data_IF_421742374834
#
_entry.id   IF_421742374834
#
_cell.length_a   1.000
_cell.length_b   1.000
_cell.length_c   1.000
_cell.angle_alpha   90.00
_cell.angle_beta   90.00
_cell.angle_gamma   90.00
#
_symmetry.space_group_name_H-M   'P 1'
#
loop_
_entity.id
_entity.type
_entity.pdbx_description
1 polymer ?
#
# COMPACT_ATOMS: atom_id res chain seq x y z
N UNK A 1 -3.72 -21.67 6.22
CA UNK A 1 -4.43 -21.12 5.38
C UNK A 1 -3.83 -20.11 4.46
N UNK A 2 -2.91 -19.30 4.71
CA UNK A 2 -1.64 -18.55 3.87
C UNK A 2 -1.41 -19.16 2.89
N UNK A 3 -0.56 -20.50 3.17
CA UNK A 3 0.09 -21.60 2.16
C UNK A 3 -0.68 -21.89 1.15
N UNK A 4 -1.98 -22.49 1.70
CA UNK A 4 -2.73 -23.17 0.42
C UNK A 4 -3.12 -21.78 -0.10
N UNK A 5 -3.17 -20.52 0.56
CA UNK A 5 -3.78 -19.53 -0.61
C UNK A 5 -2.86 -19.59 -2.08
N UNK A 6 -1.15 -19.61 -1.44
CA UNK A 6 -0.25 -19.56 -2.55
C UNK A 6 -0.68 -20.76 -3.43
N UNK A 7 -0.78 -21.91 -3.02
CA UNK A 7 -0.85 -22.98 -3.53
C UNK A 7 -1.86 -22.94 -4.64
N UNK A 8 -3.37 -22.22 -4.22
CA UNK A 8 -4.08 -22.08 -5.29
C UNK A 8 -4.28 -21.07 -6.17
N UNK A 9 -3.05 -20.04 -5.65
CA UNK A 9 -2.50 -19.20 -7.06
C UNK A 9 -1.99 -19.93 -8.07
N UNK A 10 -0.93 -20.69 -7.59
CA UNK A 10 0.28 -21.54 -8.47
C UNK A 10 -0.67 -22.30 -9.39
N UNK A 11 -1.64 -22.70 -9.24
CA UNK A 11 -2.32 -23.68 -10.03
C UNK A 11 -3.35 -22.84 -11.22
N UNK A 12 -3.43 -21.56 -10.20
CA UNK A 12 -4.68 -20.70 -11.61
C UNK A 12 -4.36 -19.78 -12.35
N UNK A 13 -2.84 -19.63 -11.64
CA UNK A 13 -2.05 -18.61 -12.99
C UNK A 13 -0.56 -19.11 -12.41
N UNK A 14 -0.36 -19.69 -13.01
CA UNK A 14 0.76 -20.35 -13.18
C UNK A 14 1.66 -19.37 -14.28
N UNK A 15 3.13 -18.89 -14.33
CA UNK A 15 4.01 -18.34 -14.66
C UNK A 15 5.43 -19.21 -14.95
N UNK A 16 6.32 -18.84 -15.87
CA UNK A 16 7.28 -19.49 -15.99
C UNK A 16 8.34 -18.56 -15.58
N UNK A 17 8.91 -18.63 -14.01
CA UNK A 17 9.66 -17.63 -13.80
C UNK A 17 11.10 -17.99 -12.99
N UNK A 18 12.03 -16.74 -12.51
CA UNK A 18 13.33 -17.70 -11.73
C UNK A 18 13.26 -17.36 -10.27
N UNK A 19 12.42 -16.53 -9.66
CA UNK A 19 11.72 -16.31 -8.39
C UNK A 19 10.94 -16.03 -7.69
N UNK A 20 10.30 -17.26 -6.86
CA UNK A 20 9.64 -16.25 -6.08
C UNK A 20 9.79 -16.10 -4.94
N UNK A 21 9.17 -14.73 -4.50
CA UNK A 21 9.68 -13.69 -3.80
C UNK A 21 8.33 -13.20 -2.91
N UNK A 22 8.21 -13.20 -1.38
CA UNK A 22 6.82 -12.80 -0.65
C UNK A 22 7.34 -11.61 -0.50
N UNK A 23 6.11 -10.20 -0.58
CA UNK A 23 6.50 -9.16 0.48
C UNK A 23 6.41 -9.02 1.58
N UNK A 24 7.36 -8.44 2.66
CA UNK A 24 7.52 -8.82 3.84
C UNK A 24 6.84 -8.50 4.69
N UNK A 25 5.76 -8.48 5.61
CA UNK A 25 5.97 -10.19 6.30
C UNK A 25 4.44 -10.90 6.20
N UNK A 26 3.87 -10.33 5.67
CA UNK A 26 2.74 -11.17 5.29
C UNK A 26 2.44 -12.14 4.50
N UNK A 27 2.67 -11.71 3.04
CA UNK A 27 2.89 -12.57 1.87
C UNK A 27 3.96 -13.37 1.79
N UNK A 28 4.70 -13.87 2.85
CA UNK A 28 5.69 -14.70 2.87
C UNK A 28 4.92 -16.22 2.76
N UNK A 29 4.35 -17.03 3.60
CA UNK A 29 3.63 -17.79 3.29
C UNK A 29 3.03 -17.85 2.29
N UNK A 30 2.28 -17.62 1.67
CA UNK A 30 1.78 -17.75 0.25
C UNK A 30 2.58 -17.81 -0.75
N UNK A 31 4.23 -16.84 -0.78
CA UNK A 31 4.99 -17.07 -1.35
C UNK A 31 5.43 -18.34 -1.24
N UNK A 32 5.73 -19.09 -0.17
CA UNK A 32 6.37 -20.49 -0.41
C UNK A 32 5.26 -21.30 -0.61
N UNK A 33 3.96 -21.33 -0.56
CA UNK A 33 3.04 -21.92 -1.08
C UNK A 33 2.82 -22.28 -2.65
N UNK A 34 3.23 -21.26 -3.19
CA UNK A 34 3.11 -21.05 -4.18
C UNK A 34 4.66 -21.40 -5.31
N UNK A 35 5.43 -21.05 -3.91
CA UNK A 35 6.92 -21.66 -4.88
C UNK A 35 7.15 -23.08 -4.98
N UNK A 36 6.49 -23.54 -3.69
CA UNK A 36 6.48 -25.32 -3.70
C UNK A 36 5.32 -26.15 -4.81
N UNK A 37 4.27 -25.18 -5.22
CA UNK A 37 3.36 -25.62 -6.08
C UNK A 37 4.10 -25.80 -7.03
N UNK A 38 4.22 -24.40 -7.85
CA UNK A 38 4.70 -24.35 -9.42
C UNK A 38 6.49 -24.82 -9.57
N UNK A 39 7.33 -24.97 -8.61
CA UNK A 39 8.56 -26.05 -8.75
C UNK A 39 9.43 -24.79 -8.58
N UNK A 40 8.92 -23.09 -8.54
CA UNK A 40 9.95 -22.25 -9.12
C UNK A 40 10.82 -21.80 -8.00
N UNK A 41 11.96 -21.86 -7.89
CA UNK A 41 12.17 -20.78 -6.21
C UNK A 41 12.13 -20.24 -5.72
N UNK A 42 11.85 -20.07 -4.67
CA UNK A 42 11.83 -19.08 -3.41
C UNK A 42 13.14 -18.70 -2.78
N UNK A 43 12.82 -16.99 -2.88
CA UNK A 43 13.91 -16.83 -2.38
C UNK A 43 13.30 -15.22 -1.89
N UNK A 44 14.41 -14.58 -1.02
CA UNK A 44 13.77 -12.96 -1.09
C UNK A 44 14.68 -12.28 -1.75
N UNK A 45 13.62 -11.54 -2.63
CA UNK A 45 13.68 -10.18 -3.10
C UNK A 45 14.14 -8.78 -2.50
N UNK A 46 13.31 -8.82 -1.32
CA UNK A 46 13.23 -7.75 -0.13
C UNK A 46 13.50 -7.72 1.25
N UNK A 47 13.62 -6.94 2.08
CA UNK A 47 13.99 -6.97 3.25
C UNK A 47 13.35 -5.92 4.39
N UNK A 48 12.49 -6.33 4.89
CA UNK A 48 11.42 -5.04 5.55
C UNK A 48 12.66 -4.74 6.79
N UNK A 49 12.72 -2.77 6.68
CA UNK A 49 13.44 -2.64 7.61
C UNK A 49 13.01 -2.72 9.48
N UNK A 50 13.26 -3.38 10.36
CA UNK A 50 12.73 -3.53 11.84
C UNK A 50 12.37 -2.63 12.05
N UNK A 51 13.92 -1.54 12.33
CA UNK A 51 13.63 -0.21 13.25
C UNK A 51 13.58 0.98 12.28
N UNK A 52 12.76 1.17 11.34
CA UNK A 52 11.38 2.21 10.88
C UNK A 52 11.10 2.98 11.89
N UNK A 53 11.65 3.53 12.41
CA UNK A 53 10.71 4.85 13.81
C UNK A 53 9.71 5.65 12.95
N UNK A 54 9.10 6.44 13.73
CA UNK A 54 7.95 7.53 13.05
C UNK A 54 8.98 8.60 12.71
N UNK A 55 9.06 8.94 11.50
CA UNK A 55 10.27 10.29 11.32
C UNK A 55 8.81 11.55 11.39
N UNK A 56 8.86 11.83 12.87
CA UNK A 56 8.35 12.80 13.42
C UNK A 56 8.34 14.50 12.74
N UNK A 57 9.73 14.72 12.45
CA UNK A 57 10.11 16.18 11.23
C UNK A 57 11.03 15.97 10.91
N UNK A 58 10.58 16.29 9.17
CA UNK A 58 10.95 15.99 8.11
C UNK A 58 11.10 17.61 7.52
N UNK A 59 12.19 18.44 7.32
CA UNK A 59 12.26 19.98 6.97
C UNK A 59 11.47 19.69 5.12
N UNK A 60 11.45 18.77 4.56
CA UNK A 60 11.09 19.23 3.02
C UNK A 60 10.43 17.51 2.82
N UNK A 61 8.90 17.89 1.45
CA UNK A 61 8.51 16.89 1.11
C UNK A 61 9.53 15.71 0.18
N UNK A 62 10.57 16.01 -0.51
CA UNK A 62 11.83 15.32 -0.86
C UNK A 62 12.51 13.98 0.35
N UNK A 63 12.81 14.81 1.52
CA UNK A 63 13.02 13.68 2.88
C UNK A 63 11.54 13.20 2.89
N UNK A 64 10.38 12.84 3.13
CA UNK A 64 9.41 12.42 3.50
C UNK A 64 9.50 11.72 2.77
N UNK A 65 9.58 11.29 0.76
CA UNK A 65 9.72 11.15 0.21
C UNK A 65 10.64 9.63 -0.21
N UNK A 66 11.76 10.23 0.60
CA UNK A 66 13.14 9.51 1.07
C UNK A 66 12.66 7.96 2.38
N UNK A 67 11.66 8.53 3.33
CA UNK A 67 11.28 7.93 4.08
C UNK A 67 10.46 6.50 4.02
N UNK A 68 9.86 6.59 2.60
CA UNK A 68 9.12 5.49 2.13
C UNK A 68 9.96 4.05 1.66
N UNK A 69 11.32 4.77 0.81
CA UNK A 69 12.68 3.93 0.22
C UNK A 69 13.32 3.55 1.88
N UNK A 70 12.50 3.56 2.87
CA UNK A 70 13.67 3.30 4.05
C UNK A 70 12.99 1.66 4.63
N UNK A 71 11.44 1.42 4.05
CA UNK A 71 10.83 0.45 4.79
C UNK A 71 11.06 -0.85 4.28
N UNK A 72 11.72 -0.74 3.08
CA UNK A 72 11.81 -2.27 2.18
C UNK A 72 13.57 -1.92 1.72
N UNK A 73 14.05 -2.76 1.95
CA UNK A 73 15.18 -2.94 1.33
C UNK A 73 15.25 -4.03 -0.13
N UNK A 74 15.49 -3.55 -1.33
CA UNK A 74 15.92 -4.62 -2.44
C UNK A 74 17.44 -5.41 -2.46
N UNK A 75 17.48 -6.78 -2.41
CA UNK A 75 18.48 -7.37 -2.54
C UNK A 75 18.54 -7.63 -3.83
N UNK A 76 19.73 -6.65 -4.57
CA UNK A 76 19.62 -6.51 -6.68
C UNK A 76 20.26 -7.91 -7.07
N UNK A 77 21.09 -8.41 -5.68
CA UNK A 77 21.60 -9.81 -6.06
C UNK A 77 20.80 -11.04 -6.93
N UNK A 78 19.63 -10.30 -6.05
CA UNK A 78 18.65 -12.03 -6.35
C UNK A 78 17.59 -11.22 -7.04
N UNK A 79 17.38 -10.10 -7.57
CA UNK A 79 16.76 -9.33 -8.43
C UNK A 79 16.70 -8.76 -9.71
N UNK A 80 18.34 -8.85 -10.31
CA UNK A 80 18.99 -8.03 -11.28
C UNK A 80 18.68 -9.31 -12.76
N UNK A 81 18.20 -8.80 -13.75
CA UNK A 81 17.78 -9.88 -14.92
C UNK A 81 16.85 -10.81 -14.50
N UNK A 82 16.10 -11.35 -13.36
CA UNK A 82 15.38 -12.09 -13.34
C UNK A 82 13.59 -11.80 -13.78
N UNK A 83 13.28 -13.02 -14.10
CA UNK A 83 11.53 -12.99 -14.04
C UNK A 83 11.55 -13.22 -12.62
N UNK A 84 10.39 -12.66 -11.94
CA UNK A 84 10.16 -12.38 -10.90
C UNK A 84 8.17 -12.35 -10.43
N UNK A 85 7.91 -14.03 -9.68
CA UNK A 85 6.39 -13.78 -9.21
C UNK A 85 6.25 -12.87 -7.64
N UNK A 86 5.76 -12.42 -7.58
CA UNK A 86 5.84 -11.41 -6.73
C UNK A 86 4.42 -11.80 -5.85
N UNK A 87 4.73 -12.08 -4.45
CA UNK A 87 3.47 -12.88 -3.68
C UNK A 87 3.18 -11.71 -2.40
N UNK A 88 1.62 -10.55 -2.54
CA UNK A 88 1.42 -10.21 -1.67
C UNK A 88 0.28 -10.58 -1.04
N UNK A 89 -0.65 -9.78 -0.10
CA UNK A 89 -1.34 -10.65 0.95
C UNK A 89 -2.52 -9.52 0.33
N UNK A 90 -2.36 -8.57 -0.02
CA UNK A 90 -4.10 -7.22 -0.35
C UNK A 90 -3.59 -6.06 -1.01
N UNK A 91 -4.28 -5.98 -1.79
CA UNK A 91 -3.82 -4.18 -2.52
C UNK A 91 -5.18 -3.63 -2.01
N UNK A 92 -4.81 -2.57 -1.24
CA UNK A 92 -6.27 -1.88 -0.82
C UNK A 92 -6.41 -0.10 -1.83
N UNK A 93 -4.73 0.76 -1.95
CA UNK A 93 -5.08 2.19 -2.23
C UNK A 93 -3.95 2.01 -3.04
N UNK A 94 -3.49 0.60 -3.53
CA UNK A 94 -1.81 0.38 -4.73
C UNK A 94 -0.73 1.67 -4.77
N UNK A 95 -0.71 2.44 -3.81
CA UNK A 95 0.58 3.38 -3.99
C UNK A 95 1.78 2.64 -3.40
N UNK A 96 1.61 2.03 -2.28
CA UNK A 96 2.17 0.95 -1.50
C UNK A 96 3.11 0.22 -2.71
N UNK A 97 2.28 -0.61 -3.42
CA UNK A 97 2.40 -1.56 -4.29
C UNK A 97 3.27 -1.23 -5.48
N UNK A 98 2.41 -0.12 -5.90
CA UNK A 98 3.55 0.93 -7.33
C UNK A 98 4.39 1.21 -6.93
N UNK A 99 5.20 1.60 -5.92
CA UNK A 99 6.17 2.01 -5.07
C UNK A 99 7.47 0.87 -4.94
N UNK A 100 6.77 -0.32 -4.48
CA UNK A 100 7.47 -1.52 -4.44
C UNK A 100 7.79 -2.05 -5.79
N UNK A 101 6.80 -2.02 -6.82
CA UNK A 101 7.13 -2.50 -8.24
C UNK A 101 8.06 -1.56 -8.97
N UNK A 102 8.06 -0.22 -9.04
CA UNK A 102 8.90 0.66 -8.97
C UNK A 102 10.47 0.39 -8.74
N UNK A 103 10.50 0.47 -7.29
CA UNK A 103 12.07 -0.49 -6.90
C UNK A 103 12.55 -1.53 -6.87
N UNK A 104 11.83 -2.61 -7.79
CA UNK A 104 11.36 -4.24 -7.91
C UNK A 104 12.42 -3.64 -9.80
N UNK A 105 11.77 -2.72 -10.21
CA UNK A 105 12.02 -2.76 -11.74
C UNK A 105 13.78 -1.74 -11.72
N UNK A 106 13.75 -1.13 -10.50
CA UNK A 106 15.30 0.01 -11.02
C UNK A 106 16.16 -1.08 -10.24
N UNK A 107 15.56 -1.81 -9.58
CA UNK A 107 17.06 -3.33 -9.20
C UNK A 107 17.07 -4.19 -10.37
N UNK A 108 16.22 -4.16 -11.39
CA UNK A 108 16.96 -4.67 -12.58
C UNK A 108 16.20 -5.70 -12.50
N UNK A 109 14.74 -6.03 -11.88
CA UNK A 109 13.75 -6.96 -12.68
C UNK A 109 13.23 -6.59 -13.97
N UNK A 110 13.49 -8.08 -14.76
CA UNK A 110 13.58 -8.70 -15.94
C UNK A 110 11.97 -8.17 -16.35
N UNK A 111 11.07 -8.99 -15.68
CA UNK A 111 9.43 -9.38 -15.70
C UNK A 111 8.81 -9.52 -13.83
N UNK A 112 7.86 -9.18 -14.02
CA UNK A 112 7.31 -8.83 -12.14
C UNK A 112 5.78 -9.61 -12.41
N UNK A 113 5.49 -10.29 -12.16
CA UNK A 113 4.18 -11.03 -12.03
C UNK A 113 3.60 -11.12 -10.59
N UNK A 114 2.93 -10.46 -10.37
CA UNK A 114 2.17 -9.92 -9.14
C UNK A 114 1.59 -11.04 -8.83
N UNK A 115 0.92 -11.48 -7.69
CA UNK A 115 -0.38 -12.69 -7.15
C UNK A 115 -0.43 -12.20 -6.24
N UNK A 116 -1.59 -12.03 -5.57
CA UNK A 116 -2.26 -11.30 -4.68
C UNK A 116 -3.24 -12.70 -4.01
N UNK A 117 -2.75 -12.75 -2.47
CA UNK A 117 -3.60 -13.99 -1.97
C UNK A 117 -4.62 -13.06 -1.13
N UNK A 118 -5.71 -12.45 -1.49
CA UNK A 118 -6.78 -12.45 -1.42
C UNK A 118 -7.88 -11.92 -2.83
N UNK A 119 -9.07 -11.29 -2.39
CA UNK A 119 -9.42 -11.02 -3.40
C UNK A 119 -9.75 -9.67 -3.54
N UNK A 120 -10.16 -8.71 -5.07
CA UNK A 120 -9.63 -7.50 -4.88
C UNK A 120 -10.79 -6.24 -3.67
N UNK A 121 -10.01 -5.81 -2.96
CA UNK A 121 -10.92 -5.13 -1.78
C UNK A 121 -11.84 -3.94 -2.96
N UNK A 122 -12.86 -4.09 -2.90
CA UNK A 122 -14.07 -3.24 -3.38
C UNK A 122 -14.72 -2.11 -2.98
N UNK A 123 -14.46 -2.61 -1.62
CA UNK A 123 -15.94 -1.64 -0.55
C UNK A 123 -14.94 -1.70 0.89
N UNK A 124 -15.66 -0.36 1.39
CA UNK A 124 -14.96 -0.10 3.08
C UNK A 124 -15.78 -1.13 3.98
N UNK A 125 -14.56 -1.39 5.07
CA UNK A 125 -15.06 -2.25 6.11
C UNK A 125 -16.04 -0.84 7.21
N UNK A 126 -17.02 -1.46 7.65
CA UNK A 126 -17.39 -0.93 9.13
C UNK A 126 -17.68 -1.72 10.17
N UNK A 127 -16.68 -2.57 10.04
CA UNK A 127 -16.88 -3.60 10.91
C UNK A 127 -15.22 -3.11 11.89
N UNK A 128 -14.59 -2.48 12.01
CA UNK A 128 -13.42 -1.86 12.16
C UNK A 128 -12.19 -2.16 12.12
N UNK A 129 -11.90 -2.39 10.14
CA UNK A 129 -10.62 -2.18 9.50
C UNK A 129 -10.58 -1.12 8.96
N UNK A 130 -9.58 -0.05 9.21
CA UNK A 130 -9.30 1.05 8.07
C UNK A 130 -8.72 0.76 6.95
N UNK A 131 -9.74 0.47 6.24
CA UNK A 131 -9.74 0.45 4.67
C UNK A 131 -9.64 1.62 3.58
N UNK A 132 -10.34 2.82 4.74
CA UNK A 132 -10.41 4.13 3.99
C UNK A 132 -12.06 4.45 2.91
N UNK A 133 -11.98 5.06 2.76
CA UNK A 133 -13.42 5.35 1.55
C UNK A 133 -13.67 4.58 0.39
N UNK A 134 -14.37 4.67 -0.32
CA UNK A 134 -14.47 3.63 -1.29
C UNK A 134 -13.83 4.22 -2.42
N UNK A 135 -13.89 5.63 -2.53
CA UNK A 135 -13.52 6.31 -3.70
C UNK A 135 -11.41 6.06 -3.47
N UNK A 136 -11.07 5.58 -2.17
CA UNK A 136 -9.52 5.36 -2.23
C UNK A 136 -8.64 4.39 -2.48
N UNK A 137 -10.13 2.74 -2.49
CA UNK A 137 -9.78 1.63 -2.83
C UNK A 137 -9.38 1.53 -4.24
N UNK A 138 -8.55 0.98 -4.89
CA UNK A 138 -7.87 1.08 -6.38
C UNK A 138 -9.08 -0.38 -6.83
N UNK A 139 -9.15 -0.92 -6.22
CA UNK A 139 -10.33 -1.96 -7.01
C UNK A 139 -11.83 -1.53 -6.60
N UNK A 140 -12.11 -0.35 -6.49
CA UNK A 140 -13.54 0.16 -6.29
C UNK A 140 -14.21 0.10 -7.51
N UNK A 141 -13.66 0.55 -8.51
CA UNK A 141 -13.93 1.05 -9.84
C UNK A 141 -13.00 0.15 -10.91
N UNK A 142 -12.02 0.00 -10.80
CA UNK A 142 -10.90 -0.58 -12.04
C UNK A 142 -11.59 -2.09 -11.79
N UNK A 143 -11.05 -2.52 -13.19
CA UNK A 143 -11.03 -4.02 -14.19
C UNK A 143 -9.63 -3.93 -13.60
N UNK A 144 -9.21 -5.58 -13.68
CA UNK A 144 -8.26 -6.05 -13.20
C UNK A 144 -6.88 -5.69 -13.99
N UNK A 145 -7.29 -5.86 -15.53
CA UNK A 145 -6.48 -5.29 -16.36
C UNK A 145 -5.66 -3.66 -16.38
N UNK A 146 -6.40 -2.47 -15.46
CA UNK A 146 -6.55 -1.45 -15.61
C UNK A 146 -5.88 -1.21 -14.33
N UNK A 147 -6.04 -2.07 -13.23
CA UNK A 147 -5.18 -2.37 -12.22
C UNK A 147 -3.92 -2.48 -12.33
N UNK A 148 -3.34 -3.70 -13.09
CA UNK A 148 -2.11 -4.53 -14.21
C UNK A 148 -1.47 -3.20 -13.99
N UNK A 149 -2.12 -2.60 -14.95
CA UNK A 149 -1.17 -1.36 -16.27
C UNK A 149 -0.84 -0.16 -15.04
N UNK A 150 -1.88 0.31 -14.04
CA UNK A 150 -1.63 1.27 -12.74
C UNK A 150 -0.39 1.08 -11.84
N UNK A 151 -0.34 -0.44 -11.93
CA UNK A 151 0.91 -0.78 -10.60
C UNK A 151 2.13 -1.20 -12.27
N UNK A 152 1.92 -1.00 -13.16
CA UNK A 152 3.43 -1.30 -14.32
C UNK A 152 3.89 -2.79 -13.96
N UNK A 153 3.31 -3.74 -13.78
CA UNK A 153 3.44 -5.32 -13.84
C UNK A 153 3.00 -6.35 -15.01
N UNK A 154 3.50 -7.11 -15.39
CA UNK A 154 3.62 -8.13 -16.72
C UNK A 154 2.28 -8.83 -16.58
N UNK A 155 2.05 -9.46 -15.84
CA UNK A 155 0.97 -10.03 -15.06
C UNK A 155 0.31 -10.03 -13.58
N UNK A 156 -1.14 -9.88 -13.45
CA UNK A 156 -1.53 -9.78 -12.13
C UNK A 156 -2.96 -10.84 -11.92
N UNK A 157 -3.09 -11.21 -10.53
CA UNK A 157 -4.05 -12.52 -10.54
C UNK A 157 -4.10 -11.89 -9.11
N UNK A 158 -5.49 -11.97 -9.17
CA UNK A 158 -6.15 -11.98 -7.15
C UNK A 158 -6.82 -13.52 -7.22
N UNK A 159 -6.20 -14.03 -5.97
CA UNK A 159 -7.25 -15.18 -5.31
C UNK A 159 -8.55 -14.69 -5.39
N UNK A 160 -9.20 -15.69 -6.04
CA UNK A 160 -10.80 -15.68 -6.33
C UNK A 160 -11.68 -16.15 -4.89
N UNK A 161 -12.49 -15.03 -4.27
CA UNK A 161 -13.36 -15.56 -2.87
C UNK A 161 -13.80 -17.23 -2.30
N UNK A 162 -13.57 -17.60 -3.83
CA UNK A 162 -14.56 -19.14 -2.89
C UNK A 162 -12.91 -19.59 -2.83
N UNK A 163 -11.77 -19.84 -3.61
CA UNK A 163 -10.22 -20.40 -3.42
C UNK A 163 -10.16 -19.59 -1.86
N UNK A 164 -10.10 -18.40 -1.64
CA UNK A 164 -10.09 -17.76 -0.29
C UNK A 164 -10.61 -18.44 1.05
N UNK A 165 -12.19 -18.70 0.74
CA UNK A 165 -12.75 -19.28 1.80
C UNK A 165 -12.46 -21.02 2.00
N UNK A 166 -12.37 -21.49 0.72
CA UNK A 166 -11.24 -22.99 0.88
C UNK A 166 -10.41 -23.20 1.58
N UNK A 167 -9.39 -22.29 0.81
CA UNK A 167 -7.99 -22.02 1.63
C UNK A 167 -8.20 -21.49 2.84
N UNK A 168 -8.82 -21.20 3.71
CA UNK A 168 -9.17 -21.28 5.14
C UNK A 168 -9.41 -22.07 5.99
N UNK A 169 -10.61 -23.12 4.85
CA UNK A 169 -10.54 -24.73 5.56
C UNK A 169 -11.89 -24.58 6.99
N UNK A 170 -12.32 -23.53 6.94
CA UNK A 170 -13.35 -23.99 7.56
C UNK A 170 -14.96 -23.11 6.85
N UNK A 171 -15.23 -24.44 6.33
CA UNK A 171 -16.39 -24.14 5.03
C UNK A 171 -17.62 -23.98 6.06
N UNK A 172 -18.63 -22.95 6.04
CA UNK A 172 -19.90 -22.92 6.65
C UNK A 172 -19.81 -21.92 8.07
N UNK A 173 -18.52 -21.61 8.44
CA UNK A 173 -18.49 -20.66 9.59
C UNK A 173 -18.66 -18.82 9.42
N UNK A 174 -19.69 -19.17 8.18
CA UNK A 174 -20.13 -17.63 8.19
C UNK A 174 -18.71 -16.39 8.44
N UNK A 175 -17.78 -16.55 7.19
CA UNK A 175 -16.62 -15.22 7.36
C UNK A 175 -17.75 -14.42 6.88
N UNK A 176 -17.30 -12.97 7.38
CA UNK A 176 -17.86 -11.61 6.79
C UNK A 176 -16.91 -10.89 5.57
N UNK A 177 -18.05 -11.08 4.50
CA UNK A 177 -16.46 -11.05 3.11
C UNK A 177 -16.89 -9.70 2.69
N UNK A 178 -18.10 -8.94 3.19
CA UNK A 178 -18.38 -7.43 2.58
C UNK A 178 -17.57 -6.58 2.06
N UNK A 179 -15.85 -6.37 2.34
CA UNK A 179 -15.13 -6.02 1.90
C UNK A 179 -14.28 -6.13 0.37
N UNK A 180 -15.04 -7.24 -0.08
CA UNK A 180 -14.91 -8.02 -1.17
C UNK A 180 -16.25 -8.15 -2.14
N UNK A 181 -17.12 -8.92 -1.63
CA UNK A 181 -18.48 -8.26 -2.31
C UNK A 181 -19.62 -6.97 -1.95
N UNK A 182 -19.66 -6.36 -1.01
CA UNK A 182 -20.39 -5.27 -0.73
C UNK A 182 -21.69 -5.57 0.02
N UNK A 183 -21.57 -7.10 0.07
CA UNK A 183 -22.75 -7.62 1.24
C UNK A 183 -22.63 -7.84 2.32
N UNK A 184 -22.74 -6.47 3.17
CA UNK A 184 -22.61 -6.82 4.49
C UNK A 184 -23.99 -7.22 5.71
N UNK A 185 -23.39 -8.26 6.24
CA UNK A 185 -24.40 -9.53 7.04
C UNK A 185 -24.89 -8.31 8.31
N UNK A 186 -24.75 -6.98 8.62
CA UNK A 186 -25.42 -5.99 9.47
C UNK A 186 -25.57 -5.08 8.70
N UNK A 187 -26.81 -4.30 8.66
CA UNK A 187 -26.85 -3.22 7.66
C UNK A 187 -26.23 -1.91 8.12
N UNK A 188 -25.82 -1.27 6.79
CA UNK A 188 -24.99 -0.08 7.14
C UNK A 188 -25.88 1.12 7.31
N UNK A 189 -26.10 2.45 7.91
CA UNK A 189 -27.07 3.53 8.11
C UNK A 189 -26.75 4.30 6.74
N UNK A 190 -27.61 4.68 6.49
CA UNK A 190 -27.38 5.70 4.92
C UNK A 190 -26.44 6.91 5.33
N UNK A 191 -26.98 7.34 6.45
CA UNK A 191 -25.74 8.43 7.01
C UNK A 191 -24.48 7.85 7.41
N UNK A 192 -24.25 6.41 7.47
CA UNK A 192 -23.18 6.22 8.21
C UNK A 192 -21.85 6.29 6.43
N UNK A 193 -20.76 7.46 6.72
CA UNK A 193 -19.23 6.93 6.34
C UNK A 193 -17.91 6.26 7.35
N UNK A 194 -16.82 6.37 6.56
CA UNK A 194 -16.20 5.96 7.33
C UNK A 194 -15.61 6.43 8.99
N UNK A 195 -16.23 7.31 9.75
CA UNK A 195 -15.87 7.82 10.51
C UNK A 195 -17.09 7.63 11.81
N UNK A 196 -18.31 6.71 11.38
CA UNK A 196 -19.01 6.73 12.21
C UNK A 196 -18.61 5.81 13.68
N UNK A 197 -17.68 4.94 13.32
CA UNK A 197 -17.06 4.37 14.59
C UNK A 197 -15.91 5.15 14.93
N UNK A 198 -15.77 5.86 14.80
CA UNK A 198 -14.14 7.36 15.04
C UNK A 198 -14.65 8.29 15.60
N UNK A 199 -15.76 8.02 16.11
CA UNK A 199 -16.45 9.44 16.69
C UNK A 199 -16.27 11.01 15.69
N UNK A 200 -16.90 10.91 14.81
CA UNK A 200 -17.34 12.51 14.13
C UNK A 200 -15.80 13.39 14.23
N UNK A 201 -14.69 13.51 13.39
CA UNK A 201 -14.45 14.41 13.20
C UNK A 201 -14.49 14.75 11.50
N UNK A 202 -15.53 15.66 11.46
CA UNK A 202 -16.15 16.48 10.49
C UNK A 202 -14.37 16.68 10.02
N UNK A 203 -13.83 16.84 9.17
CA UNK A 203 -12.31 17.72 8.31
C UNK A 203 -13.09 19.12 8.52
N UNK A 204 -12.47 19.88 9.79
CA UNK A 204 -12.71 21.29 9.50
C UNK A 204 -12.56 22.25 8.69
N UNK A 205 -13.40 22.99 8.37
CA UNK A 205 -13.76 23.93 7.27
C UNK A 205 -12.35 24.57 7.00
N UNK A 206 -11.63 24.39 5.85
CA UNK A 206 -10.50 25.36 5.63
C UNK A 206 -10.83 26.97 6.56
N UNK A 207 -9.81 27.53 7.33
CA UNK A 207 -10.63 29.05 8.00
C UNK A 207 -10.56 29.84 6.19
N UNK A 208 -11.09 30.41 6.25
CA UNK A 208 -11.74 31.48 5.20
C UNK A 208 -10.60 32.48 5.96
N UNK A 209 -9.40 32.71 4.69
CA UNK A 209 -8.99 33.98 5.28
C UNK A 209 -9.83 35.58 5.16
N UNK A 210 -9.47 35.62 7.17
CA UNK A 210 -9.75 36.69 7.54
C UNK A 210 -8.75 37.61 7.29
N UNK A 211 -8.58 38.43 5.83
CA UNK A 211 -8.09 39.38 5.37
C UNK A 211 -8.86 40.07 4.78
N UNK A 212 -9.86 41.53 5.64
CA UNK A 212 -10.56 42.13 5.31
C UNK A 212 -10.37 43.39 6.50
N UNK A 213 -9.43 44.22 6.31
CA UNK A 213 -9.57 45.86 6.72
C UNK A 213 -9.51 45.81 8.23
N UNK A 214 -7.91 45.82 8.68
CA UNK A 214 -8.35 47.17 9.84
C UNK A 214 -6.99 48.46 9.11
N UNK A 215 -7.54 49.37 8.55
CA UNK A 215 -6.25 50.75 9.07
C UNK A 215 -6.57 50.92 10.17
N UNK A 216 -5.16 50.96 10.61
CA UNK A 216 -4.47 51.89 11.25
C UNK A 216 -3.55 52.45 11.17
N UNK A 217 -3.75 53.58 11.00
CA UNK A 217 -2.53 55.35 11.06
C UNK A 217 -1.24 54.77 11.55
N UNK A 218 -0.42 55.73 10.96
CA UNK A 218 0.81 56.64 10.89
C UNK A 218 1.27 56.92 12.58
N UNK A 219 2.62 56.29 12.85
CA UNK A 219 3.31 57.27 13.77
C UNK A 219 4.58 56.44 14.10
N UNK A 220 5.77 57.04 13.97
CA UNK A 220 6.81 57.20 14.79
C UNK A 220 7.51 55.64 14.96
N UNK A 221 9.01 55.83 14.68
CA UNK A 221 10.54 54.59 14.92
C UNK A 221 11.35 54.34 13.84
N UNK A 222 11.81 55.96 13.51
CA UNK A 222 12.85 55.49 12.28
C UNK A 222 14.17 54.91 13.44
N UNK A 223 15.02 54.56 12.57
CA UNK A 223 16.65 54.55 13.07
C UNK A 223 17.27 52.84 13.75
N UNK A 224 18.51 52.95 13.33
CA UNK A 224 19.34 52.80 11.91
C UNK A 224 20.12 51.06 11.76
N UNK A 225 19.93 51.14 10.62
CA UNK A 225 21.57 50.49 10.73
C UNK A 225 22.77 51.11 10.22
N UNK A 226 23.64 50.95 10.57
CA UNK A 226 25.48 51.00 9.93
C UNK A 226 26.21 50.30 10.62
N UNK A 227 27.77 49.95 9.92
CA UNK A 227 28.34 48.75 9.65
C UNK A 227 29.64 49.89 10.37
N UNK A 228 30.37 49.46 11.21
CA UNK A 228 32.08 49.23 11.13
C UNK A 228 32.88 48.02 12.11
N UNK A 229 32.88 47.17 11.40
CA UNK A 229 34.82 47.38 11.13
C UNK A 229 35.39 46.82 12.63
N UNK A 230 36.35 45.75 12.27
CA UNK A 230 37.90 45.37 12.68
C UNK A 230 37.55 44.99 14.22
N UNK A 231 38.55 44.50 14.59
CA UNK A 231 39.79 43.49 14.65
C UNK A 231 40.00 42.63 15.20
N UNK A 232 41.15 41.65 14.74
CA UNK A 232 42.23 41.09 16.09
C UNK A 232 41.67 40.14 16.92
N UNK A 233 42.25 38.33 16.69
CA UNK A 233 43.28 37.61 16.75
C UNK A 233 42.51 36.27 15.60
#
# INVERSE_FOLDING_TARGET
ARVRMGEHLAHQAPVEADLVMGVPESGIPAAEGYARTSGTPFGHGLVKNRYIGRTFIAPSQEMRSLGVRMKLNPLKENIAGRRLVVVDDSIVRGTTTRKMVEMLRESGAAEIHMRISSPPYRWPCFYGMDTGSRSELLAADMEISEIRDYLGVDTLSYLPLDALVEAVGAPGAGFCTACLTGEYPVPIPPEAGKGVLEGGRTSAPEPQSLFQGAMFDSTAGVMPSEEAARDSR
#
